data_IF_428172717479
#
_entry.id   IF_428172717479
#
_cell.length_a   1.000
_cell.length_b   1.000
_cell.length_c   1.000
_cell.angle_alpha   90.00
_cell.angle_beta   90.00
_cell.angle_gamma   90.00
#
_symmetry.space_group_name_H-M   'P 1'
#
loop_
_entity.id
_entity.type
_entity.pdbx_description
1 polymer ?
#
# COMPACT_ATOMS: atom_id res chain seq x y z
N UNK A 1 -13.02 -15.74 12.42
CA UNK A 1 -13.62 -14.59 11.43
C UNK A 1 -13.08 -12.94 11.32
N UNK A 2 -12.73 -13.38 9.98
CA UNK A 2 -11.57 -11.85 10.07
C UNK A 2 -13.00 -10.60 9.77
N UNK A 3 -12.66 -10.00 10.78
CA UNK A 3 -14.26 -8.31 11.00
C UNK A 3 -13.18 -7.56 10.23
N UNK A 4 -14.09 -6.72 9.69
CA UNK A 4 -13.59 -5.24 8.83
C UNK A 4 -14.68 -4.40 9.19
N UNK A 5 -13.87 -3.22 9.87
CA UNK A 5 -14.74 -1.70 10.22
C UNK A 5 -14.55 -0.86 9.12
N UNK A 6 -15.41 -0.26 8.69
CA UNK A 6 -15.25 0.76 8.09
C UNK A 6 -15.89 2.52 8.53
N UNK A 7 -14.66 2.86 8.78
CA UNK A 7 -14.83 4.44 9.33
C UNK A 7 -14.42 5.12 8.28
N UNK A 8 -15.29 6.27 8.22
CA UNK A 8 -14.62 7.73 7.55
C UNK A 8 -13.78 8.27 8.47
N UNK A 9 -12.13 9.37 8.00
CA UNK A 9 -11.16 9.88 8.94
C UNK A 9 -11.92 10.36 10.08
N UNK A 10 -11.43 10.81 10.83
CA UNK A 10 -11.80 11.30 12.23
C UNK A 10 -12.96 10.27 13.01
N UNK A 11 -13.50 9.31 12.41
CA UNK A 11 -14.83 9.28 12.99
C UNK A 11 -14.02 8.21 14.44
N UNK A 12 -15.70 7.91 15.00
CA UNK A 12 -15.39 7.17 16.07
C UNK A 12 -16.81 6.28 16.00
N UNK A 13 -16.41 4.93 16.55
CA UNK A 13 -17.32 3.91 16.56
C UNK A 13 -17.13 3.51 18.22
N UNK A 14 -18.00 2.31 18.31
CA UNK A 14 -18.13 1.70 19.36
C UNK A 14 -17.03 0.33 19.06
N UNK A 15 -15.85 0.29 20.11
CA UNK A 15 -14.32 -0.61 19.75
C UNK A 15 -15.46 -2.07 20.17
N UNK A 16 -14.80 -2.63 19.38
CA UNK A 16 -15.30 -3.96 19.35
C UNK A 16 -14.74 -5.10 20.24
N UNK A 17 -15.20 -6.23 21.07
CA UNK A 17 -14.83 -6.60 21.57
C UNK A 17 -13.76 -7.69 20.87
N UNK A 18 -13.19 -7.48 19.71
CA UNK A 18 -11.70 -8.63 19.45
C UNK A 18 -10.61 -7.61 19.50
N UNK A 19 -10.93 -6.56 20.19
CA UNK A 19 -9.60 -5.67 20.35
C UNK A 19 -9.05 -5.64 21.60
N UNK A 20 -9.77 -6.56 22.68
CA UNK A 20 -9.64 -6.66 23.82
C UNK A 20 -9.28 -8.30 24.30
N UNK A 21 -8.29 -8.91 24.87
CA UNK A 21 -8.23 -10.05 25.23
C UNK A 21 -9.00 -10.70 26.14
N UNK A 22 -9.23 -11.41 26.69
CA UNK A 22 -10.02 -12.28 27.45
C UNK A 22 -9.79 -11.76 29.23
N UNK A 23 -8.49 -11.62 28.92
CA UNK A 23 -7.91 -10.93 30.62
C UNK A 23 -7.80 -9.40 30.13
N UNK A 24 -8.86 -8.77 29.40
CA UNK A 24 -8.80 -7.32 28.90
C UNK A 24 -7.59 -6.18 28.62
N UNK A 25 -6.66 -7.20 27.97
CA UNK A 25 -5.12 -6.69 27.57
C UNK A 25 -5.49 -6.02 26.25
N UNK A 26 -5.22 -4.94 25.81
CA UNK A 26 -5.53 -4.72 24.01
C UNK A 26 -4.86 -5.09 22.96
N UNK A 27 -4.86 -6.07 22.55
CA UNK A 27 -4.92 -6.58 21.46
C UNK A 27 -4.63 -6.42 19.70
N UNK A 28 -3.71 -5.28 19.97
CA UNK A 28 -3.32 -4.51 18.56
C UNK A 28 -1.33 -4.84 18.34
N UNK A 29 -0.88 -5.41 16.84
CA UNK A 29 -0.10 -5.45 16.83
C UNK A 29 0.72 -3.98 16.89
N UNK A 30 2.09 -4.21 18.06
CA UNK A 30 3.18 -3.26 18.37
C UNK A 30 3.60 -2.11 16.87
N UNK A 31 3.33 -2.99 15.85
CA UNK A 31 3.84 -2.19 14.27
C UNK A 31 2.91 -0.68 14.52
N UNK A 32 1.57 -0.97 15.18
CA UNK A 32 0.25 0.04 14.41
C UNK A 32 0.26 0.95 15.39
N UNK A 33 1.15 0.36 16.78
CA UNK A 33 0.73 1.26 18.25
C UNK A 33 1.87 2.43 18.27
N UNK A 34 1.41 3.70 18.18
CA UNK A 34 2.05 4.79 18.01
C UNK A 34 2.39 5.40 17.24
N UNK A 35 1.53 5.10 15.80
CA UNK A 35 1.26 5.33 14.37
C UNK A 35 0.65 6.49 14.20
N UNK A 36 -0.25 6.49 15.49
CA UNK A 36 -1.45 7.64 15.11
C UNK A 36 -2.45 7.52 14.22
N UNK A 37 -2.33 6.13 13.75
CA UNK A 37 -3.53 5.50 12.53
C UNK A 37 -5.25 5.28 13.53
N UNK A 38 -5.11 5.24 14.54
CA UNK A 38 -6.12 4.86 15.46
C UNK A 38 -5.88 5.56 17.00
N UNK A 39 -7.21 5.93 17.50
CA UNK A 39 -7.20 6.16 19.00
C UNK A 39 -8.06 5.59 19.68
N UNK A 40 -7.62 4.73 21.32
CA UNK A 40 -8.83 4.42 22.13
C UNK A 40 -9.31 5.25 22.93
N UNK A 41 -10.40 5.96 23.39
CA UNK A 41 -10.90 6.37 24.12
C UNK A 41 -11.84 5.67 25.23
N UNK A 42 -11.93 5.81 26.36
CA UNK A 42 -12.78 5.17 27.07
C UNK A 42 -13.70 6.66 27.04
N UNK A 43 -15.46 6.63 26.98
CA UNK A 43 -16.16 7.72 27.30
C UNK A 43 -17.28 6.97 27.96
N UNK A 44 -18.19 7.40 29.06
CA UNK A 44 -19.45 6.86 29.47
C UNK A 44 -19.71 5.19 29.07
N UNK A 45 -18.36 4.64 29.82
CA UNK A 45 -18.55 3.37 30.07
C UNK A 45 -18.41 2.55 28.92
N UNK A 46 -18.28 3.01 28.00
CA UNK A 46 -18.10 2.57 26.55
C UNK A 46 -16.46 2.73 26.12
N UNK A 47 -15.71 2.05 25.43
CA UNK A 47 -14.60 1.79 24.83
C UNK A 47 -14.82 2.23 23.25
N UNK A 48 -14.30 3.21 22.82
CA UNK A 48 -14.27 4.20 21.33
C UNK A 48 -13.34 3.82 20.65
N UNK A 49 -13.38 3.69 19.51
CA UNK A 49 -12.36 3.64 18.58
C UNK A 49 -12.72 4.56 17.85
N UNK A 50 -11.42 5.44 17.34
CA UNK A 50 -11.51 6.38 16.53
C UNK A 50 -10.51 6.58 15.38
N UNK A 51 -10.75 6.36 14.13
CA UNK A 51 -10.00 6.30 12.81
C UNK A 51 -8.80 7.59 12.68
N UNK A 52 -7.80 7.45 12.71
CA UNK A 52 -6.64 8.71 12.42
C UNK A 52 -7.39 9.69 11.14
N UNK A 53 -6.09 10.38 10.39
CA UNK A 53 -5.98 10.73 9.10
C UNK A 53 -5.52 10.04 8.56
N UNK A 54 -4.93 8.98 8.43
CA UNK A 54 -4.60 7.46 8.07
C UNK A 54 -5.75 6.86 6.82
N UNK A 55 -5.89 7.43 5.32
CA UNK A 55 -6.78 6.44 4.26
C UNK A 55 -5.90 5.58 4.01
N UNK A 56 -7.31 4.29 4.12
CA UNK A 56 -6.79 2.58 3.60
C UNK A 56 -6.95 1.87 4.85
N UNK A 57 -6.36 0.28 4.27
CA UNK A 57 -6.67 -0.72 5.23
C UNK A 57 -5.51 -0.36 6.57
N UNK A 58 -5.90 -1.15 7.69
CA UNK A 58 -5.32 -1.18 8.63
C UNK A 58 -5.33 -2.41 9.23
N UNK A 59 -4.59 -3.28 9.65
CA UNK A 59 -4.80 -4.23 10.31
C UNK A 59 -4.75 -4.28 11.60
N UNK A 60 -5.27 -4.21 12.91
CA UNK A 60 -4.80 -4.09 14.15
C UNK A 60 -4.65 -5.26 14.84
N UNK A 61 -5.07 -6.43 14.28
CA UNK A 61 -4.66 -7.74 15.25
C UNK A 61 -4.98 -8.77 13.79
N UNK A 62 -5.25 -9.90 13.94
CA UNK A 62 -5.45 -11.22 13.61
C UNK A 62 -6.83 -11.25 13.39
N UNK A 63 -7.63 -10.39 13.70
CA UNK A 63 -9.01 -11.12 13.77
C UNK A 63 -9.59 -9.53 13.55
N UNK A 64 -9.32 -8.42 13.53
CA UNK A 64 -9.77 -7.06 13.39
C UNK A 64 -8.87 -6.13 12.76
N UNK A 65 -9.27 -5.50 11.62
CA UNK A 65 -9.18 -4.53 10.77
C UNK A 65 -10.05 -3.29 10.69
N UNK A 66 -9.31 -2.32 9.91
CA UNK A 66 -10.07 -0.81 9.98
C UNK A 66 -9.66 -0.79 8.58
N UNK A 67 -10.84 -0.28 7.48
CA UNK A 67 -11.27 0.26 6.72
C UNK A 67 -11.12 1.85 6.25
N UNK A 68 -10.48 2.46 6.82
CA UNK A 68 -10.54 4.24 6.92
C UNK A 68 -10.93 4.74 5.40
N UNK A 69 -12.17 5.07 5.02
CA UNK A 69 -12.43 6.34 4.29
C UNK A 69 -11.94 7.30 4.32
N UNK A 70 -11.58 8.05 2.85
CA UNK A 70 -11.23 9.72 2.96
C UNK A 70 -12.72 10.31 3.32
N UNK A 71 -12.77 11.56 3.66
CA UNK A 71 -13.96 12.01 3.33
C UNK A 71 -14.31 12.64 2.16
N UNK A 72 -13.05 12.93 1.85
CA UNK A 72 -12.95 13.68 0.40
C UNK A 72 -13.29 12.75 -0.46
N UNK A 73 -13.96 13.38 -2.31
CA UNK A 73 -14.36 12.34 -3.46
C UNK A 73 -12.74 11.73 -3.51
N UNK A 74 -12.57 10.51 -3.94
CA UNK A 74 -11.15 10.00 -4.61
C UNK A 74 -11.34 10.64 -6.04
N UNK A 75 -12.24 10.94 -6.76
CA UNK A 75 -12.40 11.74 -7.60
C UNK A 75 -11.30 12.45 -7.85
N UNK A 76 -11.05 13.47 -6.68
CA UNK A 76 -10.22 14.62 -6.17
C UNK A 76 -9.01 14.54 -5.88
N UNK A 77 -8.49 13.05 -5.29
CA UNK A 77 -7.85 12.96 -4.57
C UNK A 77 -6.08 12.11 -5.84
N UNK A 78 -6.61 11.73 -7.03
CA UNK A 78 -6.42 11.47 -7.68
C UNK A 78 -5.44 12.81 -7.94
N UNK A 79 -5.91 13.49 -8.28
CA UNK A 79 -5.98 15.49 -8.97
C UNK A 79 -4.73 15.80 -7.61
N UNK A 80 -5.04 15.81 -6.66
CA UNK A 80 -4.10 15.98 -5.30
C UNK A 80 -3.27 15.32 -5.61
N UNK A 81 -3.02 14.03 -5.58
CA UNK A 81 -1.61 13.16 -5.45
C UNK A 81 -0.79 13.28 -6.60
N UNK A 82 -1.43 13.62 -8.41
CA UNK A 82 -0.87 14.27 -9.07
C UNK A 82 -0.24 15.90 -9.07
N UNK A 83 -0.79 16.39 -7.77
CA UNK A 83 -0.09 18.04 -7.77
C UNK A 83 0.09 18.13 -6.21
N UNK A 84 1.07 17.18 -5.65
CA UNK A 84 1.39 17.39 -4.45
C UNK A 84 2.54 16.98 -4.71
N UNK A 85 3.59 17.86 -4.02
CA UNK A 85 5.19 17.52 -3.78
C UNK A 85 5.92 16.40 -4.15
N UNK A 86 4.98 15.08 -3.37
CA UNK A 86 5.83 14.15 -3.41
C UNK A 86 4.95 12.90 -4.69
N UNK A 87 4.54 13.91 -5.51
CA UNK A 87 3.69 12.71 -6.58
C UNK A 87 4.45 11.86 -7.43
N UNK A 88 4.50 10.56 -7.28
CA UNK A 88 5.31 9.63 -8.08
C UNK A 88 5.45 9.79 -9.31
N UNK A 89 6.96 9.55 -9.54
CA UNK A 89 7.55 9.77 -11.05
C UNK A 89 6.77 8.84 -11.80
N UNK A 90 6.05 9.11 -13.07
CA UNK A 90 5.60 8.70 -13.72
C UNK A 90 6.60 7.82 -15.24
N UNK A 91 6.61 7.02 -15.33
CA UNK A 91 7.49 6.78 -16.68
C UNK A 91 6.73 7.82 -17.84
N UNK A 92 7.71 8.37 -18.55
CA UNK A 92 7.62 9.61 -19.60
C UNK A 92 7.01 8.86 -20.70
N UNK A 93 6.95 7.41 -20.83
CA UNK A 93 6.17 6.63 -22.07
C UNK A 93 4.45 6.36 -21.42
N UNK A 94 4.58 6.63 -20.41
CA UNK A 94 3.10 6.34 -20.08
C UNK A 94 2.41 7.22 -20.15
N UNK A 95 2.19 8.95 -20.54
CA UNK A 95 1.96 10.31 -19.35
C UNK A 95 0.47 10.41 -19.88
N UNK A 96 -0.13 9.38 -20.92
CA UNK A 96 -1.37 9.70 -21.53
C UNK A 96 -2.69 9.19 -21.00
N UNK A 97 -1.74 8.22 -19.07
CA UNK A 97 -3.30 7.19 -18.95
C UNK A 97 -3.88 7.94 -17.63
N UNK A 98 -3.62 9.28 -17.03
CA UNK A 98 -4.53 9.51 -15.70
C UNK A 98 -6.10 9.38 -16.25
N UNK A 99 -6.19 10.11 -17.51
CA UNK A 99 -7.63 10.21 -17.82
C UNK A 99 -7.98 8.36 -17.79
N UNK A 100 -8.01 7.64 -18.09
CA UNK A 100 -8.49 6.22 -18.18
C UNK A 100 -9.16 5.83 -16.64
N UNK A 101 -8.55 6.05 -15.43
CA UNK A 101 -8.93 5.42 -13.98
C UNK A 101 -10.30 6.61 -13.77
N UNK A 102 -10.93 7.51 -14.60
CA UNK A 102 -11.93 8.57 -14.42
C UNK A 102 -13.02 8.10 -13.52
N UNK A 103 -13.70 6.81 -13.91
CA UNK A 103 -14.96 5.87 -13.38
C UNK A 103 -14.82 5.07 -11.94
N UNK A 104 -15.18 5.04 -11.07
CA UNK A 104 -16.04 4.03 -10.25
C UNK A 104 -14.49 4.01 -9.53
N UNK A 105 -13.66 4.40 -8.84
CA UNK A 105 -12.49 4.07 -7.95
C UNK A 105 -13.14 4.61 -6.63
N UNK A 106 -13.40 3.26 -6.35
CA UNK A 106 -14.18 3.85 -4.52
C UNK A 106 -12.94 3.57 -3.20
N UNK A 107 -12.00 3.54 -3.30
CA UNK A 107 -11.02 3.54 -2.57
C UNK A 107 -9.03 4.01 -3.38
N UNK A 108 -8.62 4.03 -2.15
CA UNK A 108 -6.98 4.35 -2.63
C UNK A 108 -6.12 3.06 -3.15
N UNK A 109 -6.98 1.88 -2.71
CA UNK A 109 -5.76 0.49 -2.33
C UNK A 109 -6.56 -0.12 -4.05
N UNK A 110 -7.67 0.22 -4.57
CA UNK A 110 -8.48 0.20 -6.00
C UNK A 110 -7.70 1.34 -6.86
N UNK A 111 -7.04 1.99 -6.74
CA UNK A 111 -6.57 3.17 -7.50
C UNK A 111 -5.12 2.51 -7.47
N UNK A 112 -4.57 2.51 -6.44
CA UNK A 112 -2.83 1.98 -6.60
C UNK A 112 -3.11 0.57 -7.04
N UNK A 113 -3.89 -0.69 -7.18
CA UNK A 113 -3.78 -1.70 -7.48
C UNK A 113 -3.96 -1.47 -9.47
N UNK A 114 -5.16 -0.55 -9.69
CA UNK A 114 -5.26 -0.76 -10.69
C UNK A 114 -4.63 0.33 -12.09
N UNK A 115 -3.64 0.83 -11.06
CA UNK A 115 -2.50 1.87 -11.75
C UNK A 115 -1.66 0.84 -11.82
N UNK A 116 -0.80 -0.08 -10.70
CA UNK A 116 0.06 -0.64 -10.91
C UNK A 116 0.14 -2.02 -11.68
N UNK A 117 -1.25 -2.44 -12.28
CA UNK A 117 -1.85 -3.55 -12.77
C UNK A 117 -1.50 -3.05 -14.57
N UNK A 118 -1.88 -1.83 -14.66
CA UNK A 118 -1.63 -1.17 -15.61
C UNK A 118 -0.43 -0.62 -15.81
N UNK A 119 0.06 -0.44 -15.49
CA UNK A 119 2.05 -0.04 -15.87
C UNK A 119 2.55 -1.49 -15.61
N UNK A 120 1.59 -2.62 -15.32
CA UNK A 120 2.74 -3.34 -15.38
C UNK A 120 2.25 -4.46 -16.81
N UNK A 121 1.06 -4.43 -17.67
CA UNK A 121 0.79 -4.44 -18.84
C UNK A 121 1.77 -3.62 -19.55
N UNK A 122 1.89 -2.07 -19.31
CA UNK A 122 2.91 -1.28 -20.56
C UNK A 122 4.18 -2.04 -20.30
N UNK A 123 4.59 -2.73 -19.31
CA UNK A 123 5.92 -3.04 -19.31
C UNK A 123 5.90 -4.08 -20.11
N UNK A 124 5.10 -5.33 -20.01
CA UNK A 124 5.16 -6.08 -20.37
C UNK A 124 5.19 -6.32 -22.23
N UNK A 125 4.68 -5.06 -22.92
CA UNK A 125 4.59 -4.81 -24.37
C UNK A 125 5.72 -4.53 -24.92
N UNK A 126 6.60 -3.30 -23.48
CA UNK A 126 7.74 -3.01 -23.85
C UNK A 126 8.88 -3.89 -24.37
N UNK A 127 9.05 -4.95 -23.09
CA UNK A 127 9.70 -5.93 -22.96
C UNK A 127 10.09 -5.73 -21.42
N UNK A 128 10.82 -6.54 -21.39
CA UNK A 128 11.55 -7.23 -19.69
C UNK A 128 12.65 -5.93 -19.72
N UNK A 129 13.05 -5.58 -18.89
CA UNK A 129 13.91 -5.16 -18.19
C UNK A 129 15.42 -5.87 -18.49
N UNK A 130 16.10 -5.88 -18.71
CA UNK A 130 17.84 -6.49 -19.03
C UNK A 130 18.62 -6.22 -18.80
N UNK A 131 18.69 -6.25 -17.06
CA UNK A 131 20.33 -5.76 -16.52
C UNK A 131 21.22 -6.90 -16.73
N UNK A 132 22.45 -6.06 -17.42
CA UNK A 132 23.51 -7.05 -18.23
C UNK A 132 24.73 -6.97 -16.83
N UNK A 133 25.09 -7.65 -16.44
CA UNK A 133 25.78 -8.34 -15.49
C UNK A 133 27.26 -8.98 -15.60
N UNK A 134 28.55 -8.41 -15.31
CA UNK A 134 29.42 -9.40 -15.88
C UNK A 134 29.73 -10.48 -14.93
N UNK A 135 29.69 -10.96 -15.22
CA UNK A 135 30.33 -12.49 -14.81
C UNK A 135 31.50 -13.14 -15.42
N UNK A 136 32.19 -13.54 -14.09
CA UNK A 136 33.39 -14.39 -14.58
C UNK A 136 33.12 -15.36 -14.00
N UNK A 137 32.99 -16.22 -15.11
CA UNK A 137 32.68 -18.23 -14.66
C UNK A 137 33.73 -18.84 -15.47
N UNK A 138 34.30 -20.05 -14.87
CA UNK A 138 35.18 -20.96 -16.00
C UNK A 138 34.10 -21.73 -16.29
N UNK A 139 34.13 -22.21 -17.56
CA UNK A 139 33.40 -23.27 -18.61
C UNK A 139 34.06 -23.82 -19.73
N UNK A 140 33.35 -24.93 -19.92
CA UNK A 140 34.25 -25.63 -21.10
C UNK A 140 33.45 -24.89 -22.63
N UNK A 141 32.91 -24.34 -22.58
CA UNK A 141 32.57 -23.03 -23.37
C UNK A 141 32.84 -21.93 -23.52
N UNK A 142 33.67 -21.44 -24.34
CA UNK A 142 33.77 -19.94 -23.96
C UNK A 142 32.76 -18.96 -24.48
N UNK A 143 32.32 -18.00 -23.61
CA UNK A 143 30.59 -16.91 -23.95
C UNK A 143 31.77 -15.89 -23.01
N UNK A 144 31.50 -14.69 -24.36
CA UNK A 144 31.92 -13.58 -23.96
C UNK A 144 33.64 -13.18 -24.06
N UNK A 145 33.86 -12.32 -23.27
CA UNK A 145 35.33 -12.43 -23.04
C UNK A 145 35.98 -12.59 -22.63
N UNK A 146 37.23 -13.17 -22.88
CA UNK A 146 38.47 -14.54 -22.38
C UNK A 146 38.81 -13.98 -21.39
N UNK A 147 39.14 -14.16 -20.36
CA UNK A 147 40.10 -13.47 -19.41
C UNK A 147 41.39 -14.50 -19.41
N UNK A 148 42.56 -14.36 -20.43
CA UNK A 148 44.18 -14.65 -20.48
C UNK A 148 44.56 -14.86 -19.99
N UNK A 149 44.55 -14.01 -18.59
CA UNK A 149 45.15 -13.71 -17.22
C UNK A 149 45.00 -14.63 -16.30
N UNK A 150 43.93 -15.18 -16.34
CA UNK A 150 43.21 -16.34 -15.45
C UNK A 150 43.68 -17.34 -15.88
N UNK A 151 43.72 -17.97 -17.15
CA UNK A 151 43.57 -19.02 -17.90
C UNK A 151 45.21 -19.70 -18.01
N UNK A 152 46.05 -19.05 -18.32
CA UNK A 152 47.75 -19.48 -18.56
C UNK A 152 48.25 -19.00 -17.22
#
# INVERSE_FOLDING_TARGET
MHKTLYLKEYQSCIAPDEILSDSGEILIFPEVLGKNYFSLRYKNSDLLLQAGGFVGLIKLNHHLSIQVESKVNIKNFSRILALSEGSPLVLKSVEATYQYLKENIKSIDEFLIGSFLYFLENINVLGFFKEYISIKSKTHFPKGRIDFKGTI
#
